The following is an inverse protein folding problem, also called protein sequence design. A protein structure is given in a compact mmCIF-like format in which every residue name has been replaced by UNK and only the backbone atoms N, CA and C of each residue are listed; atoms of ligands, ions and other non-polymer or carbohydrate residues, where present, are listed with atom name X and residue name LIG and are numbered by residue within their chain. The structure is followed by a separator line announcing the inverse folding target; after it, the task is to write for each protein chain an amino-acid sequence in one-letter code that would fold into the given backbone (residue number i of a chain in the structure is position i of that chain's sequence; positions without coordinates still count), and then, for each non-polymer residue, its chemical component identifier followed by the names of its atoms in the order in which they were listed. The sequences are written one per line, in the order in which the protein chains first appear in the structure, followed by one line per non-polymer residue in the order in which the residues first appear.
data_IF_459725684578
#
_entry.id   IF_459725684578
#
_cell.length_a   1.000
_cell.length_b   1.000
_cell.length_c   1.000
_cell.angle_alpha   90.00
_cell.angle_beta   90.00
_cell.angle_gamma   90.00
#
_symmetry.space_group_name_H-M   'P 1'
#
loop_
_entity.id
_entity.type
_entity.pdbx_description
1 polymer ?
#
# COMPACT_ATOMS: atom_id res chain seq x y z
N UNK A 1 -19.72 36.64 28.53
CA UNK A 1 -18.77 35.87 28.45
C UNK A 1 -19.29 35.18 27.32
N UNK A 2 -19.10 35.39 26.20
CA UNK A 2 -20.00 34.45 24.40
C UNK A 2 -18.92 33.97 24.60
N UNK A 3 -19.37 32.80 23.86
CA UNK A 3 -18.48 31.63 23.12
C UNK A 3 -17.73 32.19 21.55
N UNK A 4 -17.06 31.49 21.57
CA UNK A 4 -16.07 32.26 20.18
C UNK A 4 -16.34 31.04 19.27
N UNK A 5 -17.20 31.33 18.29
CA UNK A 5 -17.41 30.18 17.20
C UNK A 5 -16.33 30.25 16.70
N UNK A 6 -15.34 29.50 16.66
CA UNK A 6 -14.54 28.87 15.48
C UNK A 6 -14.75 28.18 14.79
N UNK A 7 -15.65 28.39 13.76
CA UNK A 7 -15.76 27.73 12.26
C UNK A 7 -14.93 27.61 11.87
N UNK A 8 -14.23 26.25 11.51
CA UNK A 8 -12.67 26.67 10.30
C UNK A 8 -13.87 26.97 8.82
N UNK A 9 -12.17 28.46 8.23
CA UNK A 9 -12.98 28.84 7.15
C UNK A 9 -12.78 28.00 6.09
N UNK A 10 -12.89 27.21 5.27
CA UNK A 10 -13.27 26.37 4.30
C UNK A 10 -12.59 27.61 2.88
N UNK A 11 -11.75 27.86 2.68
CA UNK A 11 -11.45 28.66 1.66
C UNK A 11 -11.55 27.29 0.57
N UNK A 12 -12.39 27.96 -0.48
CA UNK A 12 -12.06 26.94 -1.81
C UNK A 12 -11.19 26.91 -2.06
N UNK A 13 -10.28 25.36 -2.69
CA UNK A 13 -9.38 25.18 -2.80
C UNK A 13 -8.82 26.10 -4.18
N UNK A 14 -7.75 26.04 -4.39
CA UNK A 14 -7.05 27.27 -5.26
C UNK A 14 -7.44 26.64 -6.54
N UNK A 15 -7.70 27.61 -7.91
CA UNK A 15 -8.13 27.07 -8.90
C UNK A 15 -7.42 25.93 -9.66
N UNK A 16 -6.14 25.98 -9.51
CA UNK A 16 -4.90 25.27 -10.17
C UNK A 16 -5.30 23.67 -9.22
N UNK A 17 -5.80 23.87 -8.02
CA UNK A 17 -6.13 22.27 -7.51
C UNK A 17 -7.73 21.82 -8.09
N UNK A 18 -8.86 22.56 -8.18
CA UNK A 18 -9.66 22.29 -8.81
C UNK A 18 -9.22 21.81 -10.11
N UNK A 19 -8.43 22.33 -11.07
CA UNK A 19 -8.20 21.46 -12.81
C UNK A 19 -7.26 20.35 -12.38
N UNK A 20 -6.62 20.69 -11.17
CA UNK A 20 -6.12 19.12 -11.01
C UNK A 20 -6.35 18.13 -10.82
N UNK A 21 -7.59 18.31 -9.67
CA UNK A 21 -8.70 16.88 -9.36
C UNK A 21 -9.42 16.67 -10.65
N UNK A 22 -10.39 17.53 -11.37
CA UNK A 22 -10.94 17.49 -12.53
C UNK A 22 -10.02 16.81 -13.48
N UNK A 23 -8.91 17.45 -13.99
CA UNK A 23 -8.14 16.51 -15.13
C UNK A 23 -7.42 14.41 -14.23
N UNK A 24 -7.58 14.67 -13.13
CA UNK A 24 -7.37 13.20 -12.00
C UNK A 24 -8.63 12.55 -12.40
N UNK A 25 -9.92 12.77 -12.24
CA UNK A 25 -11.47 12.37 -12.61
C UNK A 25 -11.13 11.95 -13.65
N UNK A 26 -11.07 12.65 -14.71
CA UNK A 26 -11.41 11.95 -16.45
C UNK A 26 -10.30 11.00 -16.60
N UNK A 27 -9.00 10.85 -15.99
CA UNK A 27 -7.95 10.05 -16.05
C UNK A 27 -8.48 8.88 -15.29
N UNK A 28 -9.35 8.77 -14.01
CA UNK A 28 -9.65 8.08 -13.11
C UNK A 28 -10.74 6.91 -14.04
N UNK A 29 -11.82 7.66 -15.16
CA UNK A 29 -12.76 7.48 -15.91
C UNK A 29 -12.22 6.61 -17.37
N UNK A 30 -10.87 7.54 -17.77
CA UNK A 30 -10.54 6.43 -18.81
C UNK A 30 -9.86 5.26 -18.59
N UNK A 31 -9.24 5.05 -17.34
CA UNK A 31 -8.22 4.66 -16.96
C UNK A 31 -9.16 3.06 -16.18
N UNK A 32 -10.41 3.04 -15.93
CA UNK A 32 -11.49 2.17 -15.59
C UNK A 32 -11.62 1.60 -16.94
N UNK A 33 -11.84 2.35 -17.98
CA UNK A 33 -12.72 2.21 -19.15
C UNK A 33 -11.38 1.44 -20.02
N UNK A 34 -10.11 1.64 -20.25
CA UNK A 34 -8.97 1.11 -20.99
C UNK A 34 -8.35 -0.32 -19.81
N UNK A 35 -8.88 -0.48 -18.80
CA UNK A 35 -8.31 -1.98 -18.05
C UNK A 35 -8.62 -3.24 -18.84
N UNK A 36 -7.46 -3.52 -18.91
CA UNK A 36 -7.47 -5.36 -19.53
C UNK A 36 -7.84 -5.86 -18.92
N UNK A 37 -7.45 -5.86 -17.14
CA UNK A 37 -8.64 -6.31 -16.37
C UNK A 37 -9.69 -6.03 -15.75
N UNK A 38 -10.51 -5.16 -16.86
CA UNK A 38 -11.56 -4.77 -16.13
C UNK A 38 -12.29 -3.50 -15.05
N UNK A 39 -13.13 -3.30 -14.02
CA UNK A 39 -13.06 -2.04 -13.22
C UNK A 39 -14.00 -3.50 -11.95
N UNK A 40 -13.27 -3.53 -10.90
CA UNK A 40 -13.70 -4.24 -9.91
C UNK A 40 -13.22 -3.98 -8.59
N UNK A 41 -14.03 -4.17 -7.71
CA UNK A 41 -13.19 -3.75 -6.43
C UNK A 41 -12.20 -4.81 -6.13
N UNK A 42 -12.62 -5.69 -5.99
CA UNK A 42 -11.44 -7.52 -5.98
C UNK A 42 -11.54 -8.04 -7.12
N UNK A 43 -10.18 -8.54 -7.85
CA UNK A 43 -10.03 -8.61 -9.14
C UNK A 43 -9.96 -10.36 -8.61
N UNK A 44 -10.21 -10.94 -10.16
CA UNK A 44 -9.82 -12.92 -10.43
C UNK A 44 -8.43 -12.74 -10.32
N UNK A 45 -7.37 -13.25 -9.42
CA UNK A 45 -5.90 -13.32 -9.63
C UNK A 45 -5.45 -14.44 -10.88
N UNK A 46 -6.41 -14.67 -11.40
CA UNK A 46 -6.31 -15.61 -12.94
C UNK A 46 -6.19 -14.61 -13.73
N UNK A 47 -6.38 -13.01 -13.68
CA UNK A 47 -5.95 -12.00 -14.62
C UNK A 47 -4.56 -11.83 -14.44
N UNK A 48 -4.10 -12.04 -13.76
CA UNK A 48 -2.18 -11.62 -13.12
C UNK A 48 -1.44 -12.94 -13.33
N UNK A 49 -0.89 -13.73 -14.18
CA UNK A 49 -0.31 -14.60 -14.38
C UNK A 49 0.75 -15.03 -13.75
N UNK A 50 1.65 -13.94 -13.18
CA UNK A 50 2.27 -13.71 -12.17
C UNK A 50 2.26 -14.51 -10.92
N UNK A 51 1.03 -14.24 -10.15
CA UNK A 51 0.37 -14.16 -8.49
C UNK A 51 0.88 -15.73 -8.35
N UNK A 52 0.54 -17.16 -9.00
CA UNK A 52 1.11 -18.43 -8.60
C UNK A 52 2.43 -18.45 -7.93
N UNK A 53 3.04 -17.63 -9.31
CA UNK A 53 4.62 -17.37 -8.68
C UNK A 53 4.97 -16.98 -7.33
N UNK A 54 4.63 -16.07 -6.74
CA UNK A 54 4.67 -14.93 -6.05
C UNK A 54 3.95 -15.72 -4.92
N UNK A 55 2.73 -16.18 -4.73
CA UNK A 55 1.90 -17.43 -3.81
C UNK A 55 3.23 -18.54 -3.59
N UNK A 56 3.87 -19.03 -4.55
CA UNK A 56 4.86 -20.28 -4.22
C UNK A 56 5.79 -19.64 -3.10
N UNK A 57 6.57 -18.45 -3.47
CA UNK A 57 7.95 -17.95 -3.03
C UNK A 57 7.08 -17.68 -1.38
N UNK A 58 5.46 -17.38 -1.11
CA UNK A 58 5.39 -16.84 0.28
C UNK A 58 5.70 -17.50 1.64
N UNK A 59 6.00 -19.17 1.55
CA UNK A 59 6.72 -19.79 2.92
C UNK A 59 8.24 -18.86 3.14
N UNK A 60 8.86 -18.71 2.27
CA UNK A 60 10.49 -18.45 2.01
C UNK A 60 10.33 -16.83 2.47
N UNK A 61 9.47 -16.07 1.66
CA UNK A 61 8.99 -14.86 2.63
C UNK A 61 8.79 -14.52 3.63
N UNK A 62 7.73 -15.20 4.18
CA UNK A 62 7.29 -15.81 5.55
C UNK A 62 8.34 -15.87 6.67
N UNK A 63 9.69 -16.71 6.37
CA UNK A 63 10.70 -16.71 6.69
C UNK A 63 11.55 -15.69 7.07
N UNK A 64 11.93 -14.88 6.12
CA UNK A 64 12.66 -13.69 6.02
C UNK A 64 12.04 -12.51 7.23
N UNK A 65 10.47 -12.71 6.94
CA UNK A 65 9.60 -11.62 7.84
C UNK A 65 9.42 -12.12 8.96
N UNK A 66 10.09 -13.26 9.58
CA UNK A 66 9.68 -13.81 10.84
C UNK A 66 11.08 -12.98 11.69
N UNK A 67 12.51 -12.85 10.40
CA UNK A 67 13.65 -12.34 11.02
C UNK A 67 13.45 -10.95 11.36
N UNK A 68 12.45 -10.54 10.43
CA UNK A 68 12.31 -9.02 10.77
C UNK A 68 11.45 -8.63 12.00
N UNK A 69 10.57 -9.43 12.39
CA UNK A 69 9.77 -9.47 13.28
C UNK A 69 10.39 -9.41 14.73
N UNK A 70 11.94 -10.14 14.80
CA UNK A 70 12.53 -10.07 15.91
C UNK A 70 12.84 -8.24 16.50
N UNK A 71 13.16 -7.70 15.75
CA UNK A 71 12.88 -6.35 15.99
C UNK A 71 11.61 -5.75 15.53
N UNK A 72 10.74 -6.11 15.73
CA UNK A 72 9.62 -4.99 15.33
C UNK A 72 8.89 -4.44 16.02
N UNK A 73 9.48 -3.97 17.23
CA UNK A 73 9.50 -2.67 18.08
C UNK A 73 10.36 -1.61 17.22
N UNK A 74 11.54 -1.53 16.75
CA UNK A 74 12.65 -0.61 16.09
C UNK A 74 12.01 -0.38 14.50
N UNK A 75 10.77 -1.24 14.30
CA UNK A 75 10.16 -0.81 12.76
C UNK A 75 9.37 0.69 12.59
N UNK A 76 9.17 1.47 11.78
CA UNK A 76 8.17 2.15 12.41
C UNK A 76 7.07 2.26 11.92
N UNK A 77 6.04 3.10 12.46
CA UNK A 77 4.41 3.15 12.09
C UNK A 77 4.54 3.68 10.73
N UNK A 78 3.71 3.16 9.99
CA UNK A 78 3.26 3.73 8.78
C UNK A 78 3.18 5.20 8.37
N UNK A 79 2.50 5.88 9.20
CA UNK A 79 2.52 7.66 9.15
C UNK A 79 3.42 7.97 9.69
N UNK A 80 4.86 7.39 10.10
CA UNK A 80 5.98 8.02 10.38
C UNK A 80 6.66 8.78 9.29
N UNK A 81 6.48 7.49 8.28
CA UNK A 81 7.03 7.57 6.73
C UNK A 81 6.47 8.21 5.97
N UNK A 82 5.06 7.79 5.63
CA UNK A 82 3.95 8.34 4.55
C UNK A 82 3.14 9.32 5.38
N UNK A 83 3.40 10.72 5.71
CA UNK A 83 2.66 11.91 6.32
C UNK A 83 1.22 11.45 5.94
N UNK A 84 0.66 11.41 4.67
CA UNK A 84 -0.49 11.13 4.17
C UNK A 84 -1.39 10.12 5.11
N UNK A 85 -1.26 8.82 5.78
CA UNK A 85 -1.39 8.18 6.60
C UNK A 85 -1.78 8.58 7.50
N UNK A 86 -1.46 9.64 8.39
CA UNK A 86 -1.37 10.20 9.53
C UNK A 86 -3.51 10.98 9.38
N UNK A 87 -3.93 10.75 8.20
CA UNK A 87 -5.37 11.06 8.20
C UNK A 87 -6.06 9.78 8.36
N UNK A 88 -5.09 8.68 8.71
CA UNK A 88 -6.12 7.47 8.44
C UNK A 88 -5.54 6.79 9.97
N UNK A 89 -4.69 6.68 10.34
CA UNK A 89 -4.07 6.72 11.47
C UNK A 89 -2.85 7.37 12.08
N UNK A 90 -2.30 7.36 13.24
CA UNK A 90 -1.69 8.06 14.05
C UNK A 90 -0.87 7.44 15.30
N UNK A 91 -1.68 6.04 15.39
CA UNK A 91 -0.68 5.25 16.47
C UNK A 91 0.32 4.26 15.83
N UNK A 92 0.92 3.52 16.56
CA UNK A 92 1.90 3.10 16.07
C UNK A 92 1.61 1.02 15.62
N UNK A 93 0.52 1.48 15.56
CA UNK A 93 -0.11 -0.61 15.70
C UNK A 93 -0.02 -0.86 14.13
N UNK A 94 0.25 -0.13 13.31
CA UNK A 94 0.62 -0.25 11.78
C UNK A 94 2.09 0.24 11.42
N UNK A 95 2.57 -1.05 11.56
CA UNK A 95 4.32 -0.81 11.24
C UNK A 95 4.51 -1.57 10.07
N UNK A 96 5.74 -1.15 9.29
CA UNK A 96 6.50 -1.29 7.73
C UNK A 96 7.50 -1.46 7.83
N UNK A 97 7.94 -2.49 6.97
CA UNK A 97 9.44 -2.75 6.55
C UNK A 97 9.44 -2.09 4.84
N UNK A 98 9.93 -1.57 4.53
CA UNK A 98 10.25 -1.05 3.11
C UNK A 98 10.89 -1.47 2.40
N UNK A 99 10.76 -2.18 0.96
CA UNK A 99 11.60 -2.48 -0.22
C UNK A 99 11.93 -1.67 -0.75
N UNK A 100 10.80 -1.24 -1.51
CA UNK A 100 10.89 -0.11 -2.39
C UNK A 100 9.24 0.95 -2.63
N UNK A 101 9.70 1.88 -2.78
CA UNK A 101 7.90 3.27 -3.20
C UNK A 101 8.60 4.35 -3.86
N UNK A 102 7.78 4.25 -4.92
CA UNK A 102 7.78 5.74 -6.29
C UNK A 102 9.15 5.55 -6.18
N UNK A 103 10.18 5.12 -6.78
CA UNK A 103 11.43 5.36 -6.77
C UNK A 103 12.46 5.28 -5.61
N UNK A 104 11.81 4.98 -4.60
CA UNK A 104 12.74 4.54 -3.99
C UNK A 104 13.32 3.15 -3.73
N UNK A 105 13.88 3.24 -3.63
CA UNK A 105 14.65 1.25 -3.57
C UNK A 105 15.71 1.30 -2.02
N UNK A 106 14.88 0.53 -1.29
CA UNK A 106 15.73 0.48 -0.21
C UNK A 106 16.97 -0.91 0.05
N UNK A 107 17.80 -0.62 -0.57
CA UNK A 107 18.85 -1.95 -0.79
C UNK A 107 19.53 -2.77 0.23
N UNK A 108 19.44 -2.17 1.79
CA UNK A 108 19.83 -3.09 2.43
C UNK A 108 18.60 -3.83 3.02
N UNK A 109 17.22 -3.21 2.98
CA UNK A 109 16.53 -4.10 3.00
C UNK A 109 16.27 -5.14 2.23
N UNK A 110 16.66 -4.87 1.15
CA UNK A 110 16.75 -6.30 -0.16
C UNK A 110 17.29 -7.17 0.24
N UNK A 111 18.97 -6.46 0.66
CA UNK A 111 19.56 -7.27 0.73
C UNK A 111 19.33 -8.32 1.99
N UNK A 112 18.79 -8.03 2.77
CA UNK A 112 18.32 -8.46 4.51
C UNK A 112 17.32 -9.34 4.02
N UNK A 113 16.40 -9.16 2.63
CA UNK A 113 15.43 -10.41 2.15
C UNK A 113 15.34 -10.85 0.82
N UNK A 114 16.10 -11.51 0.76
CA UNK A 114 16.55 -11.95 -1.21
C UNK A 114 15.42 -12.86 -1.67
N UNK A 115 14.77 -13.64 -0.81
CA UNK A 115 13.82 -13.96 -1.07
C UNK A 115 12.41 -13.38 -1.91
N UNK A 116 12.18 -12.29 -0.52
CA UNK A 116 11.44 -11.28 -0.98
C UNK A 116 11.47 -10.70 -2.53
N UNK A 117 13.08 -9.58 -2.29
CA UNK A 117 13.72 -9.09 -3.65
C UNK A 117 13.59 -9.70 -5.11
N UNK A 118 13.90 -11.42 -5.10
CA UNK A 118 13.39 -12.00 -6.34
C UNK A 118 12.57 -11.91 -6.56
N UNK A 119 11.16 -12.00 -5.34
CA UNK A 119 9.92 -12.77 -5.78
C UNK A 119 9.14 -11.55 -6.02
N UNK A 120 9.21 -10.04 -5.87
CA UNK A 120 8.95 -8.72 -6.23
C UNK A 120 9.73 -8.45 -7.56
N UNK A 121 11.15 -8.61 -7.70
CA UNK A 121 11.58 -8.17 -8.80
C UNK A 121 10.66 -9.25 -10.53
N UNK A 122 10.19 -9.86 -10.16
CA UNK A 122 8.99 -10.52 -11.76
C UNK A 122 7.96 -10.16 -11.76
N UNK A 123 7.36 -8.88 -10.87
CA UNK A 123 6.24 -8.47 -11.04
C UNK A 123 6.13 -7.54 -12.21
N UNK A 124 5.59 -6.84 -12.95
CA UNK A 124 5.56 -5.98 -13.85
C UNK A 124 4.75 -4.95 -13.63
N UNK A 125 6.06 -3.75 -13.46
CA UNK A 125 5.29 -2.51 -13.53
C UNK A 125 5.15 -2.11 -11.69
N UNK A 126 5.79 -2.59 -10.92
CA UNK A 126 5.57 -2.44 -9.32
C UNK A 126 6.03 -1.57 -9.14
N UNK A 127 5.57 -0.85 -8.27
CA UNK A 127 5.89 0.20 -7.63
C UNK A 127 5.80 0.91 -5.94
N UNK A 128 5.34 -0.27 -5.61
CA UNK A 128 5.85 -0.10 -3.71
C UNK A 128 5.33 -1.81 -3.65
N UNK A 129 6.07 -1.84 -2.27
CA UNK A 129 6.72 -3.07 -2.13
C UNK A 129 7.28 -2.57 -0.45
N UNK A 130 6.35 -3.09 0.60
CA UNK A 130 6.45 -3.42 1.62
C UNK A 130 5.87 -4.98 2.70
N UNK A 131 6.85 -4.63 4.04
CA UNK A 131 5.95 -5.93 4.56
C UNK A 131 4.56 -4.60 5.59
N UNK A 132 3.37 -4.86 5.48
CA UNK A 132 2.61 -4.17 6.22
C UNK A 132 1.68 -4.97 7.58
N UNK A 133 2.01 -4.57 8.31
CA UNK A 133 2.25 -5.41 10.17
C UNK A 133 1.16 -4.73 10.94
N UNK A 134 -0.02 -5.49 10.68
CA UNK A 134 -1.22 -4.82 11.97
C UNK A 134 -0.91 -5.60 13.26
N UNK A 135 -0.88 -4.32 14.58
CA UNK A 135 -0.70 -5.29 15.73
C UNK A 135 -2.05 -5.66 16.32
N UNK A 136 -2.32 -6.92 17.41
CA UNK A 136 -3.71 -7.35 17.68
C UNK A 136 -4.68 -5.90 17.91
N UNK A 137 -5.63 -6.44 17.69
CA UNK A 137 -7.13 -5.18 17.44
C UNK A 137 -6.96 -4.05 16.40
N UNK A 138 -5.93 -3.75 16.09
CA UNK A 138 -5.86 -2.93 14.86
C UNK A 138 -7.05 -2.41 14.10
N UNK A 139 -7.39 -2.00 13.89
CA UNK A 139 -7.95 -1.48 12.61
C UNK A 139 -7.99 0.10 12.35
N UNK A 140 -7.89 0.23 10.44
CA UNK A 140 -7.98 0.90 9.74
C UNK A 140 -9.53 1.19 8.97
N UNK A 141 -9.68 2.33 9.66
CA UNK A 141 -11.12 3.39 9.06
C UNK A 141 -11.19 3.26 7.70
N UNK A 142 -12.62 3.25 7.23
CA UNK A 142 -12.80 3.42 5.63
C UNK A 142 -12.42 4.64 4.96
N UNK A 143 -11.59 4.20 4.04
CA UNK A 143 -10.49 5.07 3.08
C UNK A 143 -10.61 5.38 1.77
N UNK A 144 -10.03 5.90 0.74
CA UNK A 144 -9.66 5.46 -0.54
C UNK A 144 -8.22 5.71 -0.43
N UNK A 145 -7.35 5.07 -1.68
CA UNK A 145 -6.19 5.46 -2.29
C UNK A 145 -6.66 6.74 -3.29
N UNK A 146 -5.34 7.49 -3.74
CA UNK A 146 -5.22 8.62 -4.40
C UNK A 146 -5.95 8.03 -5.86
N UNK A 147 -5.36 7.25 -6.26
CA UNK A 147 -5.02 6.71 -8.03
C UNK A 147 -5.36 5.61 -8.39
N UNK A 148 -6.19 4.96 -9.43
CA UNK A 148 -6.69 4.12 -10.04
C UNK A 148 -5.94 3.18 -10.83
N UNK A 149 -4.62 3.87 -11.56
CA UNK A 149 -3.84 3.50 -12.58
C UNK A 149 -2.73 2.68 -11.77
N UNK A 150 -2.66 2.61 -10.44
CA UNK A 150 -1.94 1.17 -9.69
C UNK A 150 -3.43 0.38 -9.35
N UNK A 151 -3.03 -0.75 -9.30
CA UNK A 151 -3.53 -2.24 -8.20
C UNK A 151 -2.81 -2.22 -7.14
N UNK A 152 -3.50 -3.08 -6.35
CA UNK A 152 -2.68 -3.41 -5.07
C UNK A 152 -3.43 -5.01 -4.67
N UNK A 153 -1.99 -5.29 -4.42
CA UNK A 153 -2.07 -6.58 -3.69
C UNK A 153 -1.56 -7.18 -2.24
N UNK A 154 -2.41 -8.02 -1.78
CA UNK A 154 -1.67 -8.49 -0.33
C UNK A 154 -1.44 -9.91 -0.03
N UNK A 155 -0.31 -10.22 -0.21
CA UNK A 155 0.12 -11.72 -0.07
C UNK A 155 0.30 -12.12 1.75
N UNK A 156 -1.17 -12.68 2.22
CA UNK A 156 -1.50 -13.38 3.51
C UNK A 156 0.13 -14.05 3.97
N UNK A 157 0.86 -13.22 4.44
CA UNK A 157 1.85 -14.06 5.59
C UNK A 157 1.90 -14.94 6.83
N UNK A 158 1.43 -13.86 7.63
CA UNK A 158 0.85 -14.35 9.08
C UNK A 158 -0.31 -13.63 9.18
N UNK A 159 -1.42 -14.83 9.47
CA UNK A 159 -3.04 -14.20 9.31
C UNK A 159 -3.22 -15.15 10.53
N UNK A 160 -3.74 -14.30 11.57
CA UNK A 160 -3.92 -14.86 12.98
C UNK A 160 -5.72 -15.19 13.27
N UNK A 161 -5.44 -16.61 14.13
CA UNK A 161 -6.83 -16.84 14.19
C UNK A 161 -7.74 -15.98 15.60
N UNK A 162 -8.92 -16.20 15.57
CA UNK A 162 -9.87 -16.76 14.18
C UNK A 162 -8.98 -15.73 13.13
N UNK A 163 -9.42 -16.52 11.75
CA UNK A 163 -9.32 -15.52 10.88
C UNK A 163 -9.98 -15.04 10.32
N UNK A 164 -11.89 -15.06 10.62
CA UNK A 164 -12.62 -14.49 9.91
C UNK A 164 -13.07 -13.46 10.97
N UNK A 165 -12.33 -13.18 11.91
CA UNK A 165 -11.71 -11.83 12.31
C UNK A 165 -10.37 -10.90 12.15
N UNK A 166 -9.79 -11.56 10.80
CA UNK A 166 -9.05 -10.61 10.53
C UNK A 166 -9.28 -10.46 8.87
N UNK A 167 -9.84 -9.90 8.34
CA UNK A 167 -10.30 -9.47 7.25
C UNK A 167 -10.21 -7.64 6.65
N UNK A 168 -10.40 -7.70 4.87
CA UNK A 168 -10.51 -6.49 4.46
C UNK A 168 -11.88 -6.50 3.81
N UNK A 169 -12.54 -5.41 3.78
CA UNK A 169 -13.67 -5.05 2.79
C UNK A 169 -13.29 -4.00 1.86
N UNK A 170 -13.96 -3.99 0.93
CA UNK A 170 -13.54 -3.32 -0.60
C UNK A 170 -14.75 -3.11 -1.25
N UNK A 171 -15.42 -1.55 -1.27
CA UNK A 171 -17.18 -1.59 -1.42
C UNK A 171 -17.82 -2.68 -1.31
N UNK A 172 -18.00 -3.20 0.46
CA UNK A 172 -18.68 -4.20 0.65
C UNK A 172 -18.21 -5.32 0.37
N UNK A 173 -17.16 -5.76 -0.46
CA UNK A 173 -16.76 -7.12 -0.75
C UNK A 173 -15.98 -7.55 0.96
N UNK A 174 -16.05 -8.33 1.25
CA UNK A 174 -14.85 -8.67 1.85
C UNK A 174 -14.27 -10.01 2.10
N UNK A 175 -13.17 -9.93 2.14
CA UNK A 175 -12.16 -10.59 1.96
C UNK A 175 -11.20 -10.88 2.96
N UNK A 176 -11.37 -12.50 3.35
CA UNK A 176 -10.73 -13.19 4.78
C UNK A 176 -9.11 -13.40 4.23
N UNK A 177 -8.47 -12.88 4.54
CA UNK A 177 -6.99 -13.54 4.33
C UNK A 177 -6.47 -14.84 4.23
N UNK A 178 -6.09 -15.27 3.90
CA UNK A 178 -5.31 -17.08 3.72
C UNK A 178 -3.79 -17.10 3.74
N UNK A 179 -3.10 -17.67 4.77
CA UNK A 179 -1.59 -17.96 4.37
C UNK A 179 -1.47 -17.85 3.65
N UNK A 180 -0.41 -17.22 2.61
CA UNK A 180 0.47 -17.88 1.56
C UNK A 180 -0.50 -17.36 0.20
N UNK A 181 -2.06 -16.83 0.43
CA UNK A 181 -2.52 -16.50 -0.62
C UNK A 181 -2.40 -14.93 -1.09
N UNK A 182 -3.01 -14.44 -2.43
CA UNK A 182 -2.66 -12.90 -3.00
C UNK A 182 -4.37 -12.73 -3.40
N UNK A 183 -4.48 -11.50 -2.61
CA UNK A 183 -5.80 -10.94 -3.00
C UNK A 183 -5.39 -9.47 -3.88
N UNK A 184 -6.08 -9.45 -5.12
CA UNK A 184 -5.71 -8.18 -5.71
C UNK A 184 -7.05 -7.32 -5.65
N UNK A 185 -7.13 -5.72 -5.54
CA UNK A 185 -8.24 -5.00 -5.52
C UNK A 185 -7.68 -3.52 -5.55
N UNK A 186 -8.77 -3.09 -6.21
CA UNK A 186 -8.48 -1.31 -6.70
C UNK A 186 -9.14 -0.74 -5.29
N UNK A 187 -7.45 -0.11 -4.76
CA UNK A 187 -7.87 0.89 -3.75
C UNK A 187 -8.37 1.89 -3.96
N UNK A 188 -8.68 2.63 -5.20
CA UNK A 188 -9.57 3.61 -5.40
C UNK A 188 -11.35 3.14 -4.76
N UNK A 189 -11.40 2.13 -4.54
CA UNK A 189 -12.71 1.89 -3.95
C UNK A 189 -13.13 2.15 -2.48
N UNK A 190 -14.02 1.97 -1.70
CA UNK A 190 -13.53 2.46 -0.14
C UNK A 190 -13.51 1.34 0.13
N UNK A 191 -12.63 1.38 1.38
CA UNK A 191 -11.85 0.30 1.60
C UNK A 191 -11.53 0.07 3.05
N UNK A 192 -11.80 -0.77 4.02
CA UNK A 192 -11.35 -0.74 5.44
C UNK A 192 -10.55 -2.03 5.80
N UNK A 193 -10.28 -1.92 6.89
CA UNK A 193 -9.09 -3.18 7.48
C UNK A 193 -9.46 -3.24 8.73
N UNK A 194 -9.90 -4.80 9.34
CA UNK A 194 -9.99 -5.30 10.65
C UNK A 194 -8.53 -6.14 11.36
N UNK A 195 -8.10 -6.17 12.25
CA UNK A 195 -7.63 -7.33 12.72
C UNK A 195 -8.07 -7.48 14.13
N UNK A 196 -9.13 -8.40 14.08
CA UNK A 196 -9.87 -7.85 16.22
C UNK A 196 -9.43 -9.29 16.58
N UNK A 197 -8.44 -9.49 16.18
CA UNK A 197 -8.11 -11.16 16.67
C UNK A 197 -6.50 -10.29 18.11
N UNK A 198 -6.07 -11.11 18.85
CA UNK A 198 -5.27 -11.29 19.51
C UNK A 198 -3.75 -11.39 19.29
N UNK A 199 -3.60 -11.67 17.47
CA UNK A 199 -2.57 -12.27 17.27
C UNK A 199 -2.15 -10.81 15.99
N UNK A 200 -1.29 -10.47 15.39
CA UNK A 200 0.08 -10.14 14.79
C UNK A 200 -0.60 -10.64 13.05
N UNK A 201 -1.57 -9.56 12.55
CA UNK A 201 -1.47 -9.68 10.75
C UNK A 201 -0.53 -9.06 10.04
N UNK A 202 0.26 -9.66 9.24
CA UNK A 202 1.44 -9.38 8.63
C UNK A 202 0.92 -10.12 6.58
N UNK A 203 1.05 -8.85 5.90
CA UNK A 203 0.89 -9.44 4.24
C UNK A 203 2.02 -8.34 3.94
N UNK A 204 2.77 -8.73 3.04
CA UNK A 204 3.38 -8.35 1.72
C UNK A 204 2.45 -7.53 0.94
N UNK A 205 2.52 -6.19 1.17
CA UNK A 205 1.51 -5.06 0.20
C UNK A 205 2.91 -4.64 -1.17
N UNK A 206 2.08 -4.93 -2.18
CA UNK A 206 2.22 -4.49 -3.09
C UNK A 206 1.23 -3.52 -4.06
N UNK A 207 2.02 -2.25 -4.83
CA UNK A 207 1.37 -1.46 -5.53
C UNK A 207 1.97 -1.95 -6.91
N UNK A 208 0.83 -1.85 -8.23
CA UNK A 208 1.57 -2.48 -9.10
C UNK A 208 0.56 -1.42 -10.39
N UNK A 209 1.12 -1.05 -11.51
CA UNK A 209 0.77 -0.85 -12.86
C UNK A 209 -0.55 -1.56 -13.19
N UNK A 210 -1.86 -0.72 -13.38
CA UNK A 210 -2.78 -1.37 -13.72
C UNK A 210 -2.47 -1.63 -15.39
N UNK A 211 -3.30 -2.84 -15.51
CA UNK A 211 -3.11 -3.05 -17.09
C UNK A 211 -3.61 -2.16 -17.85
N UNK A 212 -3.53 -1.78 -19.03
CA UNK A 212 -4.35 -0.46 -19.92
C UNK A 212 -3.83 -0.24 -21.24
N UNK A 213 -5.49 -0.81 -21.80
CA UNK A 213 -5.02 -0.49 -23.64
C UNK A 213 -4.29 1.07 -23.52
N UNK A 214 -3.80 1.13 -24.92
CA UNK A 214 -2.59 2.25 -25.59
C UNK A 214 -4.08 2.61 -25.75
N UNK A 215 -3.88 4.61 -25.84
CA UNK A 215 -2.52 5.19 -25.46
C UNK A 215 -3.12 5.56 -24.02
N UNK A 216 -3.33 5.22 -23.27
CA UNK A 216 -3.77 5.11 -21.84
C UNK A 216 -2.87 4.79 -20.75
N UNK A 217 -2.30 3.26 -21.45
CA UNK A 217 -0.84 2.70 -20.52
C UNK A 217 -0.15 3.70 -20.54
N UNK A 218 0.41 4.24 -21.26
CA UNK A 218 1.09 5.34 -21.84
C UNK A 218 0.99 6.30 -20.94
N UNK A 219 -0.49 7.27 -21.05
CA UNK A 219 -0.38 8.27 -19.96
C UNK A 219 -0.43 7.95 -18.60
N UNK A 220 -0.73 6.68 -18.34
CA UNK A 220 -0.59 6.36 -17.02
C UNK A 220 0.86 6.16 -16.45
N UNK A 221 1.54 5.67 -17.41
CA UNK A 221 3.26 5.54 -16.62
C UNK A 221 3.73 6.57 -17.10
N UNK A 222 3.03 7.90 -17.92
CA UNK A 222 3.90 9.31 -17.37
C UNK A 222 3.66 9.96 -15.85
N UNK A 223 2.04 9.74 -15.60
CA UNK A 223 1.73 10.31 -14.43
C UNK A 223 2.81 9.79 -13.25
N UNK A 224 2.72 8.52 -13.54
CA UNK A 224 3.31 7.20 -12.35
C UNK A 224 5.08 7.68 -12.50
N UNK A 225 5.24 7.85 -13.56
CA UNK A 225 6.51 8.74 -13.58
C UNK A 225 7.50 9.87 -12.51
N UNK A 226 6.00 10.55 -12.85
CA UNK A 226 6.17 12.40 -12.41
C UNK A 226 6.06 12.07 -10.55
N UNK A 227 5.23 10.70 -10.22
CA UNK A 227 5.05 10.78 -8.93
C UNK A 227 6.05 11.40 -7.71
N UNK A 228 6.70 10.58 -8.42
CA UNK A 228 8.45 11.00 -7.11
C UNK A 228 8.89 12.01 -7.01
N UNK A 229 8.41 12.93 -7.86
CA UNK A 229 8.45 14.79 -7.80
C UNK A 229 7.50 15.17 -6.71
N UNK A 230 6.88 14.40 -6.51
CA UNK A 230 5.94 15.16 -5.43
C UNK A 230 6.45 15.21 -4.02
N UNK A 231 6.06 16.64 -3.30
CA UNK A 231 6.30 16.64 -2.25
C UNK A 231 6.36 15.35 -1.32
N UNK A 232 5.61 15.32 -0.79
CA UNK A 232 4.42 13.63 0.10
C UNK A 232 5.69 12.67 -0.36
N UNK A 233 5.78 12.33 -1.68
CA UNK A 233 6.64 11.36 -1.83
C UNK A 233 8.00 11.42 -1.41
N UNK A 234 8.30 12.80 -2.15
CA UNK A 234 10.44 13.19 -1.61
C UNK A 234 10.01 13.61 0.07
N UNK A 235 8.77 13.77 0.69
CA UNK A 235 9.05 13.87 2.25
C UNK A 235 9.10 12.11 2.58
N UNK A 236 8.23 11.24 2.46
CA UNK A 236 8.36 9.82 2.66
C UNK A 236 9.60 9.38 2.28
N UNK A 237 10.07 9.91 1.46
CA UNK A 237 11.56 9.04 1.06
C UNK A 237 12.73 9.89 2.22
N UNK A 238 13.07 10.56 2.75
CA UNK A 238 13.32 11.69 3.50
C UNK A 238 13.55 11.10 5.14
N UNK A 239 11.86 10.37 5.42
CA UNK A 239 11.37 9.84 6.57
C UNK A 239 12.22 8.23 6.34
N UNK A 240 11.78 7.86 5.50
CA UNK A 240 12.66 6.22 5.53
C UNK A 240 14.08 6.24 5.22
N UNK A 241 14.87 7.31 5.03
CA UNK A 241 16.64 7.75 5.03
C UNK A 241 16.97 7.76 6.09
N UNK A 242 15.95 8.33 7.42
CA UNK A 242 16.47 8.64 8.45
C UNK A 242 15.87 7.89 9.42
N UNK A 243 15.39 6.74 8.85
CA UNK A 243 14.37 5.58 9.86
C UNK A 243 15.59 4.64 9.72
N UNK A 244 16.35 4.44 8.29
CA UNK A 244 17.13 3.41 7.59
C UNK A 244 18.40 3.55 8.89
N UNK A 245 18.96 4.83 8.67
CA UNK A 245 20.14 5.13 9.77
C UNK A 245 19.90 4.93 11.42
N UNK A 246 18.93 5.12 11.31
CA UNK A 246 18.64 4.39 13.09
C UNK A 246 18.93 3.05 13.18
N UNK A 247 18.01 2.37 12.39
CA UNK A 247 17.95 1.02 12.30
C UNK A 247 19.25 0.31 11.99
N UNK A 248 19.83 0.27 11.53
CA UNK A 248 21.02 0.14 10.93
C UNK A 248 22.47 0.39 11.44
N UNK A 249 22.29 1.72 12.51
CA UNK A 249 23.84 2.18 12.27
C UNK A 249 23.91 3.13 11.28
N UNK A 250 24.92 4.09 11.76
CA UNK A 250 25.30 4.92 10.68
C UNK A 250 26.82 4.06 10.71
N UNK A 251 26.90 3.74 9.25
CA UNK A 251 28.20 3.29 9.02
C UNK A 251 29.06 4.34 8.64
#
# INVERSE_FOLDING_TARGET
MQPIDTAPNKSSPPLFSRFFFAVVDILHNAIARASLVGDHPIFDNAAFPWVPGLEAAAPAIREELTEILRDREKLPAFHELSPDVATITTDRQWKTFVFMAYGLRAERNLARCPATARAIAGIPGIRTAFFSILEPGKRIPLHRGPYNGVLRLHLGLIVPEPREQCWIEVDGQRYVWQQGRAVVFDDLYPHEVHNDTDGLRAVLFIDFDRPCRWPVSWLNRLVLAVAPMTPEIRQSKANHDLWEKGYYGQD
#
